data_IF_357758119513
#
_entry.id   IF_357758119513
#
_cell.length_a   1.000
_cell.length_b   1.000
_cell.length_c   1.000
_cell.angle_alpha   90.00
_cell.angle_beta   90.00
_cell.angle_gamma   90.00
#
_symmetry.space_group_name_H-M   'P 1'
#
loop_
_entity.id
_entity.type
_entity.pdbx_description
1 polymer ?
#
# COMPACT_ATOMS: atom_id res chain seq x y z
N UNK A 1 66.34 -36.76 -15.55
CA UNK A 1 65.70 -36.00 -15.76
C UNK A 1 64.21 -36.81 -15.05
N UNK A 2 63.90 -35.93 -14.06
CA UNK A 2 62.94 -36.52 -12.77
C UNK A 2 61.47 -35.59 -13.31
N UNK A 3 60.65 -36.40 -13.96
CA UNK A 3 59.38 -36.08 -13.59
C UNK A 3 58.48 -36.08 -12.29
N UNK A 4 57.86 -34.84 -12.35
CA UNK A 4 57.28 -34.72 -10.80
C UNK A 4 56.02 -33.99 -11.14
N UNK A 5 54.68 -35.31 -11.40
CA UNK A 5 53.45 -35.19 -11.11
C UNK A 5 52.87 -34.78 -9.73
N UNK A 6 52.80 -33.32 -9.87
CA UNK A 6 52.08 -32.92 -8.64
C UNK A 6 50.63 -33.44 -9.18
N UNK A 7 49.39 -33.77 -8.47
CA UNK A 7 48.12 -33.99 -8.37
C UNK A 7 47.20 -32.88 -7.70
N UNK A 8 46.36 -32.16 -8.76
CA UNK A 8 45.81 -31.05 -7.77
C UNK A 8 44.44 -32.03 -7.61
N UNK A 9 43.67 -31.86 -6.18
CA UNK A 9 42.58 -33.16 -6.21
C UNK A 9 41.68 -31.18 -6.03
N UNK A 10 40.67 -31.83 -7.06
CA UNK A 10 39.41 -30.40 -7.03
C UNK A 10 38.04 -30.80 -6.01
N UNK A 11 38.29 -29.99 -4.81
CA UNK A 11 37.82 -30.22 -3.76
C UNK A 11 36.05 -29.37 -4.01
N UNK A 12 35.13 -30.14 -4.48
CA UNK A 12 33.95 -30.15 -5.32
C UNK A 12 33.14 -29.30 -4.16
N UNK A 13 32.54 -28.12 -3.41
CA UNK A 13 31.73 -27.75 -2.61
C UNK A 13 31.12 -27.53 -3.61
N UNK A 14 29.46 -28.36 -3.47
CA UNK A 14 28.33 -28.64 -2.95
C UNK A 14 27.54 -27.17 -2.20
N UNK A 15 27.33 -26.62 -2.85
CA UNK A 15 26.53 -25.76 -1.56
C UNK A 15 25.27 -25.78 -2.31
N UNK A 16 24.80 -26.57 -1.10
CA UNK A 16 23.00 -26.47 -1.18
C UNK A 16 22.35 -25.28 -0.80
N UNK A 17 21.90 -24.57 -1.76
CA UNK A 17 21.10 -23.42 -1.88
C UNK A 17 19.74 -23.88 -1.15
N UNK A 18 19.20 -23.57 0.18
CA UNK A 18 17.89 -23.84 0.55
C UNK A 18 17.06 -22.80 0.16
N UNK A 19 15.93 -22.77 -0.48
CA UNK A 19 15.19 -21.74 -0.58
C UNK A 19 14.94 -21.16 0.87
N UNK A 20 14.88 -20.07 0.85
CA UNK A 20 14.28 -19.23 2.50
C UNK A 20 12.77 -19.10 2.00
N UNK A 21 12.22 -20.05 2.50
CA UNK A 21 10.86 -19.60 2.91
C UNK A 21 10.79 -18.73 3.80
N UNK A 22 10.24 -17.85 3.00
CA UNK A 22 9.61 -16.14 3.74
C UNK A 22 8.48 -17.25 5.05
N UNK A 23 9.01 -16.93 6.49
CA UNK A 23 8.20 -17.23 6.97
C UNK A 23 7.48 -15.80 7.57
N UNK A 24 6.03 -15.97 7.19
CA UNK A 24 4.99 -15.36 7.80
C UNK A 24 5.23 -15.33 9.20
N UNK A 25 5.85 -14.34 9.44
CA UNK A 25 5.65 -13.85 11.27
C UNK A 25 4.24 -13.57 11.29
N UNK A 26 3.89 -14.84 11.98
CA UNK A 26 2.15 -14.42 12.59
C UNK A 26 2.14 -13.91 13.81
N UNK A 27 2.23 -12.26 13.56
CA UNK A 27 2.29 -11.22 14.41
C UNK A 27 0.82 -11.33 15.37
N UNK A 28 0.50 -11.44 16.13
CA UNK A 28 -0.78 -11.68 16.80
C UNK A 28 -1.58 -10.05 16.28
N UNK A 29 -2.41 -10.25 15.49
CA UNK A 29 -3.22 -9.50 14.58
C UNK A 29 -3.92 -8.68 15.71
N UNK A 30 -3.56 -6.97 15.98
CA UNK A 30 -4.05 -5.46 16.58
C UNK A 30 -4.89 -5.79 16.41
N UNK A 31 -5.90 -5.58 17.18
CA UNK A 31 -7.63 -5.53 17.04
C UNK A 31 -7.77 -4.45 16.09
N UNK A 32 -8.23 -4.66 15.09
CA UNK A 32 -8.30 -3.48 14.00
C UNK A 32 -9.46 -2.52 14.80
N UNK A 33 -9.75 -1.49 15.23
CA UNK A 33 -10.87 -0.75 15.84
C UNK A 33 -11.36 0.09 14.57
N UNK A 34 -12.81 -0.73 13.66
CA UNK A 34 -13.54 0.03 12.99
C UNK A 34 -13.32 1.93 12.78
N UNK A 35 -13.04 1.94 11.28
CA UNK A 35 -13.09 3.62 11.37
C UNK A 35 -14.72 4.05 11.14
N UNK A 36 -15.46 4.59 11.92
CA UNK A 36 -16.85 4.50 11.92
C UNK A 36 -17.14 5.69 10.91
N UNK A 37 -18.38 6.18 10.36
CA UNK A 37 -18.69 7.40 9.90
C UNK A 37 -18.40 9.19 10.64
N UNK A 38 -18.62 8.59 11.90
CA UNK A 38 -18.53 10.04 12.96
C UNK A 38 -17.17 9.81 13.01
N UNK A 39 -16.38 9.05 13.14
CA UNK A 39 -15.21 9.53 12.94
C UNK A 39 -14.57 10.01 11.88
N UNK A 40 -14.60 10.14 10.54
CA UNK A 40 -14.86 10.26 9.35
C UNK A 40 -14.98 11.85 9.04
N UNK A 41 -16.54 12.45 9.99
CA UNK A 41 -16.83 13.79 9.83
C UNK A 41 -16.40 14.31 11.05
N UNK A 42 -15.75 14.16 11.92
CA UNK A 42 -15.10 14.38 13.39
C UNK A 42 -13.27 14.34 12.58
N UNK A 43 -13.05 13.66 11.58
CA UNK A 43 -11.43 13.94 11.19
C UNK A 43 -10.42 14.57 11.64
N UNK A 44 -10.70 16.37 11.41
CA UNK A 44 -10.08 17.44 11.27
C UNK A 44 -9.60 17.20 13.01
N UNK A 45 -10.31 17.17 14.04
CA UNK A 45 -9.73 16.85 15.38
C UNK A 45 -8.88 15.72 15.94
N UNK A 46 -8.98 14.67 14.77
CA UNK A 46 -8.04 13.89 14.90
C UNK A 46 -7.10 13.84 15.01
N UNK A 47 -5.89 12.81 15.73
CA UNK A 47 -4.61 12.76 15.84
C UNK A 47 -4.06 11.79 14.52
N UNK A 48 -5.02 11.34 14.18
CA UNK A 48 -4.70 10.11 12.73
C UNK A 48 -4.76 11.04 11.55
N UNK A 49 -4.39 10.13 10.30
CA UNK A 49 -4.79 10.67 9.40
C UNK A 49 -6.17 10.03 8.45
N UNK A 50 -7.33 10.01 9.12
CA UNK A 50 -8.71 8.86 8.20
C UNK A 50 -8.47 9.00 6.77
N UNK A 51 -8.47 9.82 5.61
CA UNK A 51 -8.74 9.77 4.61
C UNK A 51 -7.03 10.50 3.84
N UNK A 52 -7.13 10.36 2.40
CA UNK A 52 -7.13 10.96 2.15
C UNK A 52 -6.40 12.29 1.82
N UNK A 53 -7.44 13.28 2.31
CA UNK A 53 -7.41 14.54 2.17
C UNK A 53 -7.12 15.28 3.76
N UNK A 54 -7.00 14.07 4.74
CA UNK A 54 -6.83 14.69 5.36
C UNK A 54 -8.75 14.59 6.87
N UNK A 55 -9.45 15.24 5.44
CA UNK A 55 -10.51 15.09 6.17
C UNK A 55 -11.85 15.45 4.99
N UNK A 56 -12.98 15.62 4.96
CA UNK A 56 -13.99 15.91 4.27
C UNK A 56 -13.60 17.17 3.49
N UNK A 57 -13.09 18.16 3.78
CA UNK A 57 -12.82 19.85 3.26
C UNK A 57 -11.74 19.30 2.40
N UNK A 58 -10.70 18.46 2.79
CA UNK A 58 -9.36 17.95 2.27
C UNK A 58 -8.62 19.31 2.39
N UNK A 59 -8.32 19.47 3.28
CA UNK A 59 -7.58 20.79 3.71
C UNK A 59 -6.36 20.48 4.12
N UNK A 60 -5.82 19.32 4.25
CA UNK A 60 -5.07 18.92 4.41
C UNK A 60 -3.58 18.78 5.61
N UNK A 61 -4.57 19.42 6.59
CA UNK A 61 -4.04 20.22 8.09
C UNK A 61 -4.42 19.01 8.89
N UNK A 62 -3.28 18.74 10.10
CA UNK A 62 -3.18 18.20 10.93
C UNK A 62 -3.66 19.07 11.57
N UNK A 63 -3.70 18.25 13.20
CA UNK A 63 -4.35 19.25 14.49
C UNK A 63 -3.05 19.16 15.30
N UNK A 64 -2.29 18.61 15.33
CA UNK A 64 -0.76 17.69 15.75
C UNK A 64 0.11 19.44 15.63
N UNK A 65 0.63 19.61 17.07
CA UNK A 65 1.31 20.38 17.15
C UNK A 65 2.65 20.34 17.64
N UNK A 66 2.87 19.06 18.20
CA UNK A 66 4.19 18.52 18.56
C UNK A 66 5.46 18.98 17.48
N UNK A 67 5.51 18.67 17.00
CA UNK A 67 6.79 19.17 15.73
C UNK A 67 6.23 20.90 15.69
N UNK A 68 7.25 21.75 15.53
CA UNK A 68 7.13 22.85 15.23
C UNK A 68 8.65 23.81 15.08
N UNK A 69 8.54 24.88 14.64
CA UNK A 69 9.86 25.58 14.53
C UNK A 69 10.53 25.66 15.04
N UNK A 70 10.75 25.64 16.53
CA UNK A 70 11.82 25.16 17.36
C UNK A 70 12.60 23.67 17.29
N UNK A 71 12.22 22.70 16.50
CA UNK A 71 12.47 21.37 17.00
C UNK A 71 12.29 20.30 15.50
N UNK A 72 11.79 21.26 14.65
CA UNK A 72 11.61 20.62 13.31
C UNK A 72 13.21 20.38 12.74
N UNK A 73 13.69 20.94 12.97
CA UNK A 73 15.40 20.65 12.13
C UNK A 73 16.05 19.37 13.41
N UNK A 74 15.34 18.74 14.23
CA UNK A 74 15.87 17.32 15.09
C UNK A 74 15.07 16.11 14.67
N UNK A 75 14.45 16.42 13.51
CA UNK A 75 13.65 15.13 12.51
C UNK A 75 14.46 14.27 12.26
N UNK A 76 14.42 13.44 12.34
CA UNK A 76 15.29 11.70 11.62
C UNK A 76 14.41 10.73 11.32
N UNK A 77 14.92 10.10 10.00
CA UNK A 77 14.07 8.91 10.05
C UNK A 77 13.64 7.87 11.16
N UNK A 78 12.52 7.73 11.07
CA UNK A 78 12.21 6.22 12.26
C UNK A 78 12.20 4.85 11.63
N UNK A 79 11.99 4.60 10.62
CA UNK A 79 11.96 3.74 9.91
C UNK A 79 11.79 3.78 8.11
N UNK A 80 12.61 2.99 7.33
CA UNK A 80 12.63 3.40 5.75
C UNK A 80 11.53 2.33 5.30
N UNK A 81 10.98 2.48 4.51
CA UNK A 81 10.20 0.76 3.46
C UNK A 81 10.47 1.28 2.08
N UNK A 82 10.78 -0.04 1.41
CA UNK A 82 10.92 0.58 0.09
C UNK A 82 9.48 -0.58 -0.46
N UNK A 83 9.39 -0.02 -1.48
CA UNK A 83 7.69 -0.24 -1.79
C UNK A 83 7.96 -2.08 -2.75
N UNK A 84 8.99 -2.10 -3.49
CA UNK A 84 9.13 -2.55 -4.33
C UNK A 84 8.93 -2.64 -6.04
N UNK A 85 8.41 -1.30 -6.18
CA UNK A 85 7.85 -0.75 -7.39
C UNK A 85 9.00 -0.81 -8.34
N UNK A 86 9.14 -1.24 -9.88
CA UNK A 86 9.95 -1.32 -10.66
C UNK A 86 10.32 -0.02 -11.49
N UNK A 87 10.90 0.75 -12.31
CA UNK A 87 11.13 1.63 -12.90
C UNK A 87 10.30 1.96 -13.36
N UNK A 88 10.18 3.13 -13.53
CA UNK A 88 9.17 4.16 -14.23
C UNK A 88 8.05 3.93 -14.11
N UNK A 89 7.47 3.45 -12.44
CA UNK A 89 6.21 3.69 -11.63
C UNK A 89 6.20 4.65 -10.88
N UNK A 90 4.92 5.39 -10.72
CA UNK A 90 5.20 6.77 -10.30
C UNK A 90 4.58 6.34 -8.26
N UNK A 91 5.25 6.91 -7.12
CA UNK A 91 4.84 6.27 -5.72
C UNK A 91 3.93 7.59 -5.38
N UNK A 92 2.72 7.51 -5.97
CA UNK A 92 1.85 8.72 -5.45
C UNK A 92 0.48 8.47 -4.47
N UNK A 93 1.06 7.52 -3.56
CA UNK A 93 0.06 7.08 -2.77
C UNK A 93 0.22 8.59 -1.67
N UNK A 94 -0.99 8.28 -0.94
CA UNK A 94 -1.41 9.05 0.06
C UNK A 94 -1.37 8.40 1.45
N UNK A 95 -0.71 8.09 2.00
CA UNK A 95 -0.94 6.88 3.62
C UNK A 95 -2.42 7.51 4.36
N UNK A 96 -2.94 6.29 4.47
CA UNK A 96 -4.25 6.58 5.70
C UNK A 96 -3.60 6.61 7.45
N UNK A 97 -3.66 6.71 8.09
CA UNK A 97 -3.46 6.21 9.64
C UNK A 97 -4.53 6.10 10.71
N UNK A 98 -4.47 4.98 10.82
CA UNK A 98 -5.72 4.33 11.69
C UNK A 98 -5.07 3.84 13.18
N UNK A 99 -5.23 4.34 14.10
CA UNK A 99 -4.64 3.73 15.81
C UNK A 99 -3.70 2.96 15.26
N UNK A 100 -2.83 3.73 14.78
CA UNK A 100 -1.18 3.13 14.80
C UNK A 100 -0.76 2.86 13.85
N UNK A 101 -1.95 2.15 12.95
CA UNK A 101 -1.45 1.78 11.70
C UNK A 101 -1.37 2.66 10.43
N UNK A 102 -0.45 2.59 9.87
CA UNK A 102 -0.55 3.03 8.18
C UNK A 102 -0.69 2.21 7.38
N UNK A 103 -1.79 2.51 6.59
CA UNK A 103 -2.32 1.87 5.30
C UNK A 103 -1.86 2.61 3.65
N UNK A 104 -1.31 1.95 3.24
CA UNK A 104 -0.79 2.86 1.82
C UNK A 104 -0.64 1.50 0.93
N UNK A 105 -0.49 2.44 -0.71
CA UNK A 105 -0.53 1.14 -1.95
C UNK A 105 0.63 1.57 -2.31
N UNK A 106 1.08 0.54 -2.89
CA UNK A 106 2.75 0.62 -4.23
C UNK A 106 2.34 1.42 -5.38
N UNK A 107 3.29 1.91 -6.33
CA UNK A 107 2.95 1.80 -8.07
C UNK A 107 2.57 0.63 -8.03
N UNK A 108 1.88 0.73 -9.30
CA UNK A 108 1.16 -0.83 -9.70
C UNK A 108 2.30 -0.94 -10.85
N UNK A 109 2.92 -1.82 -10.54
CA UNK A 109 4.17 -2.50 -11.44
C UNK A 109 4.87 -4.06 -10.49
N UNK A 110 4.48 -5.15 -11.21
CA UNK A 110 3.40 -5.48 -12.44
C UNK A 110 2.18 -5.37 -12.03
N UNK A 111 1.85 -5.43 -10.01
CA UNK A 111 0.94 -5.49 -9.60
C UNK A 111 0.64 -4.71 -8.76
N UNK A 112 -0.97 -4.06 -7.80
CA UNK A 112 -0.85 -3.68 -6.83
C UNK A 112 -0.43 -3.57 -5.58
N UNK A 113 0.38 -3.63 -5.03
CA UNK A 113 0.31 -3.76 -3.42
C UNK A 113 -0.11 -3.02 -2.10
N UNK A 114 -1.09 -3.76 -1.20
CA UNK A 114 -1.48 -2.53 -0.41
C UNK A 114 -0.66 -2.94 1.03
N UNK A 115 -0.37 -2.00 1.47
CA UNK A 115 0.44 -2.60 2.80
C UNK A 115 -0.24 -1.84 3.80
N UNK A 116 -0.29 -2.72 4.99
CA UNK A 116 -0.75 -2.35 6.55
C UNK A 116 0.68 -2.51 7.44
N UNK A 117 1.04 -1.32 8.11
CA UNK A 117 2.29 -1.52 9.12
C UNK A 117 1.68 -0.54 10.78
N UNK A 118 2.52 -1.29 11.21
CA UNK A 118 2.54 -0.53 12.32
C UNK A 118 3.43 0.59 12.26
N UNK A 119 3.18 1.82 12.82
CA UNK A 119 4.10 3.04 12.73
C UNK A 119 4.91 2.92 14.28
N UNK A 120 4.99 2.45 14.85
CA UNK A 120 5.53 2.29 16.32
C UNK A 120 7.10 1.39 15.82
N UNK A 121 6.45 -0.11 15.03
CA UNK A 121 7.73 -0.36 14.77
C UNK A 121 8.15 -0.90 13.91
N UNK A 122 7.42 -0.36 12.15
CA UNK A 122 7.78 -0.37 11.10
C UNK A 122 7.53 -0.96 10.73
N UNK A 123 6.99 -2.40 11.20
CA UNK A 123 6.89 -4.23 10.43
C UNK A 123 5.34 -4.16 10.28
N UNK A 124 5.24 -4.90 9.04
CA UNK A 124 3.91 -5.41 8.90
C UNK A 124 2.88 -5.90 9.43
N UNK A 125 1.98 -5.39 9.32
CA UNK A 125 0.54 -5.86 9.89
C UNK A 125 0.23 -7.42 8.95
N UNK A 126 -0.09 -6.06 7.40
CA UNK A 126 -0.07 -7.36 6.95
C UNK A 126 0.07 -6.59 5.29
N UNK A 127 0.32 -7.87 4.09
CA UNK A 127 0.90 -7.57 3.01
C UNK A 127 -0.52 -8.17 2.05
N UNK A 128 -0.85 -7.31 0.82
CA UNK A 128 -1.80 -8.12 -0.04
C UNK A 128 -1.18 -7.38 -1.68
N UNK A 129 -1.41 -8.99 -2.29
CA UNK A 129 -0.80 -7.90 -3.93
C UNK A 129 -2.00 -8.38 -4.51
N UNK A 130 -2.80 -7.28 -4.99
CA UNK A 130 -3.84 -6.80 -6.13
C UNK A 130 -3.38 -7.27 -7.45
N UNK A 131 -3.70 -8.15 -8.78
CA UNK A 131 -3.30 -8.57 -9.26
C UNK A 131 -3.87 -7.33 -10.53
N UNK A 132 -3.34 -7.14 -11.37
CA UNK A 132 -3.79 -5.80 -12.60
C UNK A 132 -3.91 -6.36 -13.71
N UNK A 133 -4.87 -6.38 -14.79
CA UNK A 133 -4.64 -6.98 -16.12
C UNK A 133 -4.22 -6.33 -16.93
N UNK A 134 -2.95 -6.84 -17.89
CA UNK A 134 -2.08 -5.80 -18.64
C UNK A 134 -2.40 -4.77 -19.59
N UNK A 135 -3.43 -5.08 -19.80
CA UNK A 135 -4.20 -4.52 -20.88
C UNK A 135 -4.93 -3.00 -20.28
N UNK A 136 -4.79 -3.08 -19.23
CA UNK A 136 -4.75 -1.49 -18.57
C UNK A 136 -3.74 -0.75 -18.29
N UNK A 137 -2.27 -1.45 -18.92
CA UNK A 137 -1.14 -0.20 -18.50
C UNK A 137 -0.95 0.48 -19.65
N UNK A 138 -1.22 0.07 -20.84
CA UNK A 138 -1.24 1.30 -21.71
C UNK A 138 -2.08 2.56 -21.87
N UNK A 139 -3.43 2.17 -20.69
CA UNK A 139 -4.99 2.86 -21.35
C UNK A 139 -4.90 4.31 -20.59
N UNK A 140 -3.98 3.95 -19.31
CA UNK A 140 -3.99 5.06 -17.81
C UNK A 140 -2.78 6.30 -18.58
N UNK A 141 -3.41 7.29 -19.16
CA UNK A 141 -2.88 8.71 -19.15
C UNK A 141 -1.56 9.14 -18.42
N UNK A 142 -1.32 9.24 -17.09
CA UNK A 142 -0.44 9.29 -16.31
C UNK A 142 0.68 8.35 -15.73
N UNK A 143 0.55 6.93 -16.23
CA UNK A 143 1.25 6.12 -15.80
C UNK A 143 0.77 4.80 -14.72
N UNK A 144 1.70 3.64 -14.14
CA UNK A 144 1.05 3.12 -13.70
C UNK A 144 1.18 3.06 -12.22
N UNK A 145 -0.17 4.57 -11.50
CA UNK A 145 0.36 4.66 -10.33
C UNK A 145 -0.98 4.48 -10.10
N UNK A 146 -1.04 4.43 -7.84
CA UNK A 146 -2.23 4.30 -7.35
C UNK A 146 -1.94 5.51 -6.17
N UNK A 147 -2.98 6.29 -6.21
CA UNK A 147 -3.33 7.63 -4.99
C UNK A 147 -3.48 7.07 -3.52
N UNK A 148 -3.72 5.86 -3.15
CA UNK A 148 -3.65 4.91 -1.77
C UNK A 148 -5.48 4.41 -1.59
N UNK A 149 -5.72 4.42 -0.47
CA UNK A 149 -6.92 3.84 -0.05
C UNK A 149 -7.46 4.67 0.67
N UNK A 150 -8.97 3.97 1.02
CA UNK A 150 -9.70 4.87 1.95
C UNK A 150 -10.45 3.44 3.15
N UNK A 151 -10.40 3.67 4.72
CA UNK A 151 -10.44 2.65 5.31
C UNK A 151 -11.67 3.66 6.18
N UNK A 152 -12.92 2.33 6.28
CA UNK A 152 -14.09 2.45 6.81
C UNK A 152 -14.32 1.02 7.12
N UNK A 153 -15.08 1.37 8.14
CA UNK A 153 -16.32 -0.19 8.64
C UNK A 153 -15.65 -1.79 8.86
N UNK A 154 -14.01 -1.38 9.37
CA UNK A 154 -13.72 -2.45 9.33
C UNK A 154 -13.23 -3.03 8.04
N UNK A 155 -13.03 -2.06 7.04
CA UNK A 155 -12.50 -2.24 5.62
C UNK A 155 -11.57 -1.38 5.00
N UNK A 156 -10.56 -1.74 4.26
CA UNK A 156 -10.05 -1.17 3.25
C UNK A 156 -9.84 -1.15 1.75
N UNK A 157 -10.77 -0.24 1.34
CA UNK A 157 -10.70 0.05 -0.23
C UNK A 157 -9.86 0.51 -0.78
N UNK A 158 -9.64 -0.34 -1.84
CA UNK A 158 -8.33 0.09 -3.43
C UNK A 158 -9.32 0.27 -4.26
N UNK A 159 -8.98 1.28 -5.28
CA UNK A 159 -9.53 1.38 -6.83
C UNK A 159 -8.30 0.73 -7.29
N UNK A 160 -8.26 -0.40 -8.58
CA UNK A 160 -6.84 -0.88 -9.07
C UNK A 160 -7.18 -0.27 -10.41
N UNK A 161 -5.96 -0.29 -11.05
CA UNK A 161 -5.88 0.49 -11.94
C UNK A 161 -6.40 -0.03 -13.50
N UNK A 162 -7.06 -1.42 -13.67
CA UNK A 162 -7.91 -2.16 -14.78
C UNK A 162 -9.19 -2.25 -13.61
N UNK A 163 -10.13 -1.33 -13.50
CA UNK A 163 -10.68 -0.30 -13.18
C UNK A 163 -11.77 -1.35 -12.58
N UNK A 164 -10.78 -2.01 -11.12
CA UNK A 164 -11.82 -2.96 -9.91
C UNK A 164 -11.75 -1.73 -9.02
N UNK A 165 -13.09 -2.18 -8.09
CA UNK A 165 -12.74 -1.51 -6.52
C UNK A 165 -13.01 -2.70 -5.68
N UNK A 166 -12.35 -3.11 -4.89
CA UNK A 166 -11.77 -4.22 -3.98
C UNK A 166 -11.81 -4.03 -2.34
N UNK A 167 -12.73 -4.64 -1.99
CA UNK A 167 -12.56 -4.14 -0.10
C UNK A 167 -11.44 -5.31 0.35
N UNK A 168 -10.83 -4.92 1.31
CA UNK A 168 -10.30 -5.89 2.03
C UNK A 168 -10.35 -5.62 3.52
N UNK A 169 -10.33 -6.86 4.17
CA UNK A 169 -10.27 -7.00 5.57
C UNK A 169 -9.49 -6.08 6.51
N UNK A 170 -9.86 -4.96 7.01
CA UNK A 170 -8.86 -3.73 7.56
C UNK A 170 -7.61 -4.39 8.44
N UNK A 171 -8.00 -5.95 9.74
CA UNK A 171 -7.28 -6.39 10.35
C UNK A 171 -6.14 -7.28 9.52
N UNK A 172 -6.69 -8.04 8.43
CA UNK A 172 -6.06 -9.21 8.11
C UNK A 172 -5.70 -9.05 6.64
N UNK A 173 -6.25 -8.05 5.81
CA UNK A 173 -6.03 -7.91 3.85
C UNK A 173 -6.68 -8.88 3.44
N UNK A 174 -7.27 -9.59 4.09
CA UNK A 174 -8.37 -11.07 3.17
C UNK A 174 -9.41 -10.11 2.50
N UNK A 175 -9.57 -10.21 0.63
CA UNK A 175 -10.15 -9.60 -0.03
C UNK A 175 -11.64 -10.46 0.65
N UNK A 176 -12.45 -9.41 0.90
CA UNK A 176 -13.61 -9.05 1.21
C UNK A 176 -14.92 -9.55 -0.19
N UNK A 177 -14.74 -8.64 -1.08
CA UNK A 177 -14.83 -8.31 -2.54
C UNK A 177 -14.27 -7.62 -3.06
N UNK A 178 -14.88 -8.06 -4.48
CA UNK A 178 -13.97 -7.40 -5.31
C UNK A 178 -15.20 -7.27 -6.60
N UNK A 179 -15.11 -6.10 -7.09
CA UNK A 179 -16.26 -5.39 -8.16
C UNK A 179 -15.80 -4.96 -9.06
N UNK A 180 -16.36 -4.88 -10.76
CA UNK A 180 -16.00 -4.21 -11.86
C UNK A 180 -16.44 -3.01 -12.08
N UNK A 181 -15.66 -1.87 -12.04
CA UNK A 181 -16.48 -0.62 -11.70
C UNK A 181 -16.00 0.06 -13.40
N UNK A 182 -15.63 -0.12 -14.35
CA UNK A 182 -15.46 -0.22 -15.82
C UNK A 182 -14.57 -0.86 -16.60
N UNK A 183 -14.14 -0.77 -18.29
CA UNK A 183 -13.73 -1.66 -19.03
C UNK A 183 -12.22 -1.20 -19.31
N UNK A 184 -11.38 -1.46 -19.23
CA UNK A 184 -10.04 -0.98 -19.83
C UNK A 184 -10.13 -0.83 -21.17
N UNK A 185 -10.71 -1.68 -22.03
CA UNK A 185 -10.84 -2.17 -23.47
C UNK A 185 -11.19 -0.89 -24.07
N UNK A 186 -11.96 -0.11 -22.90
CA UNK A 186 -12.71 1.26 -23.41
C UNK A 186 -12.30 2.54 -22.96
N UNK A 187 -11.34 2.44 -22.05
CA UNK A 187 -10.40 3.42 -21.64
C UNK A 187 -10.03 3.84 -20.08
N UNK A 188 -11.04 3.40 -19.65
CA UNK A 188 -11.72 3.26 -17.87
C UNK A 188 -10.64 2.82 -17.32
N UNK A 189 -9.61 3.38 -16.52
CA UNK A 189 -8.82 3.33 -15.36
C UNK A 189 -9.01 3.94 -14.00
N UNK A 190 -8.29 2.86 -12.84
CA UNK A 190 -8.54 3.87 -11.60
C UNK A 190 -7.17 4.01 -10.82
N UNK A 191 -6.88 5.17 -10.91
CA UNK A 191 -5.77 5.79 -10.54
C UNK A 191 -6.13 6.58 -8.95
N UNK A 192 -7.33 6.94 -8.82
CA UNK A 192 -7.32 7.38 -7.21
C UNK A 192 -7.30 7.03 -5.92
N UNK A 193 -7.52 7.22 -4.90
CA UNK A 193 -7.65 7.44 -3.49
C UNK A 193 -9.04 6.82 -3.45
N UNK A 194 -10.32 6.08 -3.04
CA UNK A 194 -11.47 5.85 -3.14
C UNK A 194 -11.68 6.93 -1.69
N UNK A 195 -12.95 7.21 -1.99
CA UNK A 195 -13.75 8.30 -0.35
C UNK A 195 -14.69 7.15 0.33
N UNK A 196 -15.14 6.99 1.22
CA UNK A 196 -16.05 6.08 2.34
C UNK A 196 -16.05 7.76 2.63
N UNK A 197 -18.14 7.40 2.37
CA UNK A 197 -18.65 8.39 3.50
C UNK A 197 -19.97 7.56 3.23
N UNK A 198 -20.48 7.64 4.54
CA UNK A 198 -22.03 7.15 4.84
C UNK A 198 -22.33 6.10 4.27
N UNK A 199 -21.52 4.90 4.62
CA UNK A 199 -21.72 3.47 4.05
C UNK A 199 -21.28 3.30 2.91
N UNK A 200 -21.54 4.24 1.99
CA UNK A 200 -20.49 4.37 0.64
C UNK A 200 -19.26 4.77 0.00
N UNK A 201 -19.04 3.67 -0.99
CA UNK A 201 -17.71 4.17 -1.62
C UNK A 201 -17.76 4.80 -2.84
N UNK A 202 -17.05 5.85 -2.77
CA UNK A 202 -17.17 6.74 -3.70
C UNK A 202 -15.84 6.91 -4.76
N UNK A 203 -16.09 6.22 -6.21
CA UNK A 203 -14.27 6.61 -6.83
C UNK A 203 -14.86 7.22 -8.02
N UNK A 204 -14.10 7.86 -8.62
CA UNK A 204 -14.17 8.67 -10.33
C UNK A 204 -12.96 7.59 -11.21
N UNK A 205 -13.69 7.35 -12.12
CA UNK A 205 -12.68 6.53 -13.58
C UNK A 205 -11.87 8.10 -13.92
N UNK A 206 -10.68 7.13 -14.59
CA UNK A 206 -9.63 8.19 -15.67
C UNK A 206 -10.02 7.68 -16.59
N UNK A 207 -9.50 8.41 -17.75
CA UNK A 207 -9.59 7.84 -19.39
C UNK A 207 -10.78 7.64 -19.73
N UNK A 208 -10.86 6.90 -20.94
CA UNK A 208 -11.84 7.23 -21.66
C UNK A 208 -12.46 8.52 -22.85
N UNK A 209 -11.53 9.41 -22.95
CA UNK A 209 -11.64 10.58 -23.60
C UNK A 209 -11.18 10.37 -24.84
#
# INVERSE_FOLDING_TARGET
MRYWNRWCSAVTLLGFAAPLAAQGSGGAAMPATPVTSDMLLNAQQSGDWLMYGGNYWNNRHSPLNTINTTNVKNLVPRWVFQTGSEQNASLETTPVVVNGIIYFTSAVAPNNLVFAYDLKTGKPVWQKELKVASNAFGVACCGRNNRGVAVANGMVYVATLDAHLVALDQATGDVKWDVVVGDPAQGYTETMAPLALDGNVIIGTSGAE
#
